data_IF_116217315734
#
_entry.id   IF_116217315734
#
_cell.length_a   1.000
_cell.length_b   1.000
_cell.length_c   1.000
_cell.angle_alpha   90.00
_cell.angle_beta   90.00
_cell.angle_gamma   90.00
#
_symmetry.space_group_name_H-M   'P 1'
#
loop_
_entity.id
_entity.type
_entity.pdbx_description
1 polymer ?
#
# COMPACT_ATOMS: atom_id res chain seq x y z
N UNK A 1 -1.33 -0.02 -15.75
CA UNK A 1 -0.86 -0.73 -14.84
C UNK A 1 -0.04 0.08 -13.73
N UNK A 2 0.32 0.07 -12.85
CA UNK A 2 0.83 0.53 -11.84
C UNK A 2 2.29 0.17 -12.09
N UNK A 3 3.43 1.42 -12.47
CA UNK A 3 4.57 1.24 -13.06
C UNK A 3 6.18 0.73 -12.10
N UNK A 4 5.57 -0.56 -10.88
CA UNK A 4 6.74 -0.89 -9.92
C UNK A 4 7.25 -1.85 -10.38
N UNK A 5 8.44 -2.26 -10.41
CA UNK A 5 8.99 -2.88 -10.80
C UNK A 5 8.85 -4.24 -9.23
N UNK A 6 8.48 -5.78 -10.04
CA UNK A 6 8.19 -6.45 -9.12
C UNK A 6 9.56 -7.01 -8.42
N UNK A 7 10.44 -7.11 -9.16
CA UNK A 7 12.03 -7.21 -8.59
C UNK A 7 12.28 -6.83 -7.23
N UNK A 8 11.25 -5.62 -6.82
CA UNK A 8 11.87 -4.94 -6.04
C UNK A 8 10.79 -5.52 -4.65
N UNK A 9 10.41 -6.93 -5.08
CA UNK A 9 9.69 -7.53 -3.81
C UNK A 9 10.43 -9.01 -3.93
N UNK A 10 11.27 -9.06 -4.41
CA UNK A 10 11.68 -10.68 -4.78
C UNK A 10 12.76 -11.01 -3.17
N UNK A 11 12.37 -12.17 -2.66
CA UNK A 11 12.92 -13.22 -2.00
C UNK A 11 14.46 -12.86 -2.03
N UNK A 12 15.01 -13.22 -1.18
CA UNK A 12 16.35 -13.35 -0.80
C UNK A 12 16.92 -13.32 0.53
N UNK A 13 17.89 -14.13 0.99
CA UNK A 13 18.57 -14.06 2.08
C UNK A 13 18.17 -12.35 3.32
N UNK A 14 18.18 -11.16 2.76
CA UNK A 14 18.20 -10.49 3.17
C UNK A 14 16.78 -9.53 3.22
N UNK A 15 16.25 -10.21 2.47
CA UNK A 15 15.09 -9.59 1.92
C UNK A 15 13.48 -10.56 1.74
N UNK A 16 12.59 -9.84 1.77
CA UNK A 16 11.25 -10.59 1.94
C UNK A 16 10.19 -9.60 2.82
N UNK A 17 8.87 -10.40 3.32
CA UNK A 17 8.03 -10.22 3.88
C UNK A 17 7.78 -10.31 5.11
N UNK A 18 7.95 -9.28 6.32
CA UNK A 18 8.03 -9.75 7.37
C UNK A 18 6.24 -9.40 8.05
N UNK A 19 5.47 -10.31 8.76
CA UNK A 19 4.75 -10.19 9.38
C UNK A 19 4.58 -10.01 10.93
N UNK A 20 4.18 -9.00 11.25
CA UNK A 20 4.23 -8.47 12.79
C UNK A 20 3.18 -8.27 13.35
N UNK A 21 2.62 -8.86 14.20
CA UNK A 21 1.21 -8.54 15.01
C UNK A 21 1.40 -7.01 15.45
N UNK A 22 2.60 -6.55 16.07
CA UNK A 22 2.67 -5.88 17.31
C UNK A 22 2.38 -4.42 16.61
N UNK A 23 2.24 -4.10 15.13
CA UNK A 23 1.94 -2.92 14.60
C UNK A 23 0.83 -2.88 14.02
N UNK A 24 -0.13 -1.76 13.82
CA UNK A 24 -1.08 -1.04 13.03
C UNK A 24 -0.69 -0.86 11.76
N UNK A 25 0.68 -0.41 11.13
CA UNK A 25 1.18 0.02 10.07
C UNK A 25 1.96 -1.37 8.98
N UNK A 26 1.67 -0.89 8.30
CA UNK A 26 2.52 -1.74 7.30
C UNK A 26 3.72 -0.88 7.08
N UNK A 27 4.87 -1.67 6.85
CA UNK A 27 6.50 -1.09 6.54
C UNK A 27 6.77 -1.47 5.08
N UNK A 28 7.02 -0.88 4.87
CA UNK A 28 7.84 -0.90 3.42
C UNK A 28 9.48 -0.68 3.36
N UNK A 29 10.10 -1.72 2.45
CA UNK A 29 11.60 -1.18 2.22
C UNK A 29 11.59 -0.34 1.61
N UNK A 30 12.86 0.83 1.64
CA UNK A 30 12.81 2.38 1.50
C UNK A 30 12.80 2.57 -0.59
N UNK A 31 12.85 1.54 -0.74
CA UNK A 31 13.31 1.28 -2.37
C UNK A 31 11.72 1.18 -3.13
N UNK A 32 10.77 0.56 -1.84
CA UNK A 32 9.84 0.43 -2.79
C UNK A 32 8.45 1.57 -2.07
N UNK A 33 9.06 2.22 -0.92
CA UNK A 33 7.97 3.41 -0.26
C UNK A 33 6.74 4.06 -1.70
N UNK A 34 7.98 4.75 -2.08
CA UNK A 34 8.12 5.67 -3.01
C UNK A 34 7.28 5.38 -4.66
N UNK A 35 7.54 4.50 -5.09
CA UNK A 35 6.79 3.73 -6.12
C UNK A 35 5.61 3.46 -5.26
N UNK A 36 5.23 2.72 -4.65
CA UNK A 36 4.17 2.40 -4.04
C UNK A 36 3.19 3.73 -3.43
N UNK A 37 3.78 4.32 -3.41
CA UNK A 37 2.82 5.88 -2.96
C UNK A 37 2.59 6.65 -3.98
N UNK A 38 3.45 6.97 -5.27
CA UNK A 38 3.33 7.03 -6.45
C UNK A 38 2.04 6.37 -6.66
N UNK A 39 2.20 5.10 -6.73
CA UNK A 39 1.27 4.50 -7.39
C UNK A 39 -0.41 4.17 -6.77
N UNK A 40 -0.64 4.43 -5.81
CA UNK A 40 -1.70 4.81 -4.44
C UNK A 40 -2.46 6.07 -4.90
N UNK A 41 -1.34 7.04 -4.79
CA UNK A 41 -1.86 8.20 -5.53
C UNK A 41 -2.38 8.31 -6.52
N UNK A 42 -1.93 7.65 -8.07
CA UNK A 42 -2.70 7.50 -8.98
C UNK A 42 -3.87 6.85 -9.37
N UNK A 43 -4.18 5.87 -8.23
CA UNK A 43 -5.45 4.57 -8.61
C UNK A 43 -6.54 5.25 -8.07
N UNK A 44 -6.23 6.77 -6.69
CA UNK A 44 -7.03 7.04 -5.85
C UNK A 44 -7.48 8.50 -6.46
N UNK A 45 -6.66 9.16 -7.23
CA UNK A 45 -6.61 10.32 -7.75
C UNK A 45 -8.00 10.67 -8.23
N UNK A 46 -8.86 9.70 -8.65
CA UNK A 46 -10.13 9.90 -9.47
C UNK A 46 -11.38 10.19 -8.64
N UNK A 47 -11.02 9.74 -7.22
CA UNK A 47 -11.78 9.15 -6.42
C UNK A 47 -11.53 10.28 -4.98
N UNK A 48 -10.38 10.70 -4.66
CA UNK A 48 -10.50 11.32 -3.61
C UNK A 48 -9.75 12.72 -3.69
N UNK A 49 -8.85 13.58 -3.12
CA UNK A 49 -7.92 14.71 -3.16
C UNK A 49 -7.14 14.53 -2.17
N UNK A 50 -5.73 14.41 -3.08
CA UNK A 50 -4.60 14.47 -2.14
C UNK A 50 -4.18 15.61 -1.70
N UNK A 51 -3.60 15.45 0.10
CA UNK A 51 -3.21 16.68 1.08
C UNK A 51 -1.62 16.21 1.41
N UNK A 52 -1.26 16.95 1.47
CA UNK A 52 0.05 16.92 2.39
C UNK A 52 -0.50 17.68 3.94
N UNK A 53 -0.11 16.41 4.65
CA UNK A 53 -0.10 16.90 5.71
C UNK A 53 0.69 16.48 7.16
N UNK A 54 0.82 17.86 7.72
CA UNK A 54 2.57 17.17 8.60
C UNK A 54 4.17 16.12 7.88
N UNK A 55 3.66 16.51 6.94
CA UNK A 55 4.85 15.38 6.17
C UNK A 55 4.14 14.29 4.66
N UNK A 56 3.14 14.17 5.69
CA UNK A 56 2.45 12.58 5.35
C UNK A 56 1.78 13.54 4.28
N UNK A 57 1.80 11.81 3.09
CA UNK A 57 0.75 12.22 1.70
C UNK A 57 -0.67 11.33 2.47
N UNK A 58 -1.92 12.25 2.82
CA UNK A 58 -3.49 12.02 3.07
C UNK A 58 -4.48 12.14 1.75
N UNK A 59 -5.40 11.82 2.30
CA UNK A 59 -6.67 11.83 0.97
C UNK A 59 -7.68 12.20 1.67
N UNK A 60 -7.97 13.19 1.27
CA UNK A 60 -9.03 14.16 1.71
C UNK A 60 -10.92 13.40 0.96
N UNK A 61 -11.21 12.42 1.14
CA UNK A 61 -12.79 11.96 1.19
C UNK A 61 -13.95 13.26 0.98
N UNK A 62 -14.36 13.48 0.36
CA UNK A 62 -15.25 14.82 0.04
C UNK A 62 -16.70 13.26 -0.01
N UNK A 63 -17.16 13.43 1.39
CA UNK A 63 -18.30 13.04 1.37
C UNK A 63 -19.62 13.18 0.68
N UNK A 64 -20.22 13.15 -0.13
CA UNK A 64 -21.33 13.36 -1.02
C UNK A 64 -22.30 12.25 -1.72
N UNK A 65 -21.82 10.76 -1.15
CA UNK A 65 -22.71 9.63 -1.15
C UNK A 65 -22.30 8.22 0.34
N UNK A 66 -23.10 8.82 0.70
CA UNK A 66 -23.72 8.03 1.82
C UNK A 66 -24.12 6.69 1.52
N UNK A 67 -24.20 6.08 2.17
CA UNK A 67 -24.10 4.16 2.32
C UNK A 67 -23.43 3.46 2.15
N UNK A 68 -22.52 2.71 2.91
CA UNK A 68 -22.01 0.83 3.07
C UNK A 68 -21.82 0.07 2.51
N UNK A 69 -20.95 0.35 1.26
CA UNK A 69 -20.65 -0.42 -0.01
C UNK A 69 -18.98 -0.18 -0.54
N UNK A 70 -18.73 1.47 -0.52
CA UNK A 70 -18.35 2.26 -1.68
C UNK A 70 -16.95 2.89 -0.68
N UNK A 71 -16.71 2.69 0.02
CA UNK A 71 -15.30 3.58 0.30
C UNK A 71 -14.39 2.41 -1.21
N UNK A 72 -14.18 3.02 -2.11
CA UNK A 72 -12.91 2.87 -2.89
C UNK A 72 -11.71 2.72 -2.27
N UNK A 73 -11.47 1.43 -0.80
CA UNK A 73 -10.32 1.23 -0.69
C UNK A 73 -9.91 0.39 -1.65
N UNK A 74 -8.95 0.89 -2.65
CA UNK A 74 -7.70 0.01 -3.02
C UNK A 74 -7.35 -1.16 -2.11
N UNK A 75 -8.06 -2.40 -2.93
CA UNK A 75 -7.51 -3.45 -2.06
C UNK A 75 -6.19 -3.79 -2.70
N UNK A 76 -5.49 -3.44 -1.51
CA UNK A 76 -4.00 -4.01 -1.43
C UNK A 76 -4.18 -5.51 -1.30
N UNK A 77 -3.95 -6.25 -2.78
CA UNK A 77 -3.73 -7.64 -2.14
C UNK A 77 -1.91 -7.80 -2.21
N UNK A 78 -1.29 -8.85 -0.92
CA UNK A 78 -0.34 -9.21 -1.20
C UNK A 78 -0.26 -10.76 -1.38
N UNK A 79 0.30 -10.91 -2.22
CA UNK A 79 0.27 -12.47 -3.27
C UNK A 79 1.66 -13.35 -2.34
N UNK A 80 1.59 -14.18 -1.30
CA UNK A 80 2.88 -14.85 -1.25
C UNK A 80 2.77 -16.24 -1.99
N UNK A 81 4.36 -16.65 -2.59
CA UNK A 81 4.48 -17.39 -3.01
C UNK A 81 5.27 -18.30 -2.59
N UNK A 82 4.53 -19.35 -1.40
CA UNK A 82 5.37 -20.24 -0.56
C UNK A 82 4.73 -20.63 0.84
N UNK A 83 5.19 -21.29 1.22
CA UNK A 83 4.49 -22.27 2.64
C UNK A 83 5.22 -21.47 3.83
N UNK A 84 4.20 -21.01 4.31
CA UNK A 84 4.86 -19.99 5.90
C UNK A 84 5.35 -21.22 6.88
N UNK A 85 7.01 -21.08 7.14
CA UNK A 85 7.27 -22.21 7.57
C UNK A 85 7.73 -21.30 9.16
N UNK A 86 7.03 -21.53 10.23
CA UNK A 86 7.33 -21.07 11.34
C UNK A 86 8.92 -21.68 11.84
N UNK A 87 9.66 -20.95 11.62
CA UNK A 87 10.53 -21.44 12.66
C UNK A 87 10.37 -21.57 14.15
#
# INVERSE_FOLDING_TARGET
MLNINPSIFSTSNNRGTIIDSGTMLAYFAEVAYDPFVAAMTQCVSQSVRPLLSKGNQCYLKTSRFFIGLYICIILICVSFIGKITSS
#
